data_IF_872366971706
#
_entry.id   IF_872366971706
#
_cell.length_a   1.000
_cell.length_b   1.000
_cell.length_c   1.000
_cell.angle_alpha   90.00
_cell.angle_beta   90.00
_cell.angle_gamma   90.00
#
_symmetry.space_group_name_H-M   'P 1'
#
loop_
_entity.id
_entity.type
_entity.pdbx_description
1 polymer ?
#
# COMPACT_ATOMS: atom_id res chain seq x y z
N UNK A 1 -2.87 9.84 -29.22
CA UNK A 1 -2.30 8.84 -28.39
C UNK A 1 -0.24 8.65 -28.44
N UNK A 2 -0.23 8.95 -26.72
CA UNK A 2 0.99 8.60 -26.31
C UNK A 2 1.58 6.91 -26.42
N UNK A 3 2.50 8.09 -27.84
CA UNK A 3 3.42 6.62 -28.44
C UNK A 3 4.75 6.02 -27.46
N UNK A 4 4.98 6.83 -26.81
CA UNK A 4 5.53 5.73 -25.26
C UNK A 4 5.20 5.97 -24.48
N UNK A 5 5.31 5.13 -23.35
CA UNK A 5 4.63 5.25 -21.98
C UNK A 5 5.94 4.62 -21.17
N UNK A 6 6.77 5.73 -20.51
CA UNK A 6 8.08 5.09 -19.67
C UNK A 6 7.76 4.21 -18.83
N UNK A 7 8.33 3.11 -18.94
CA UNK A 7 8.29 1.74 -18.16
C UNK A 7 9.05 1.64 -17.02
N UNK A 8 10.22 2.18 -16.78
CA UNK A 8 10.94 2.33 -15.92
C UNK A 8 10.87 3.41 -15.01
N UNK A 9 10.27 4.45 -15.42
CA UNK A 9 9.65 5.79 -14.25
C UNK A 9 8.49 6.33 -14.40
N UNK A 10 7.60 4.78 -13.76
CA UNK A 10 6.04 4.94 -14.09
C UNK A 10 5.78 6.36 -13.04
N UNK A 11 4.63 6.95 -13.15
CA UNK A 11 4.37 7.53 -11.78
C UNK A 11 3.27 6.77 -10.50
N UNK A 12 4.21 7.71 -9.47
CA UNK A 12 3.37 7.11 -8.27
C UNK A 12 1.60 6.43 -8.44
N UNK A 13 0.72 7.70 -8.49
CA UNK A 13 -0.59 7.52 -8.97
C UNK A 13 -0.99 6.21 -10.23
N UNK A 14 0.12 6.20 -11.02
CA UNK A 14 -0.01 5.06 -12.01
C UNK A 14 0.33 3.59 -11.38
N UNK A 15 1.14 3.43 -10.66
CA UNK A 15 1.55 2.18 -9.56
C UNK A 15 0.71 2.18 -8.93
N UNK A 16 0.05 3.06 -7.41
CA UNK A 16 -0.67 2.80 -7.03
C UNK A 16 -2.05 2.01 -7.61
N UNK A 17 -2.53 2.48 -8.91
CA UNK A 17 -3.55 1.71 -9.20
C UNK A 17 -3.78 -0.06 -9.89
N UNK A 18 -2.37 -0.27 -9.57
CA UNK A 18 -1.95 -1.34 -10.42
C UNK A 18 -2.21 -2.56 -9.34
N UNK A 19 -2.23 -3.72 -9.82
CA UNK A 19 -2.45 -5.23 -8.88
C UNK A 19 -0.84 -4.89 -7.43
N UNK A 20 -1.08 -5.43 -6.41
CA UNK A 20 0.29 -5.40 -5.95
C UNK A 20 1.39 -6.18 -6.51
N UNK A 21 1.22 -7.52 -7.41
CA UNK A 21 2.02 -8.22 -8.06
C UNK A 21 2.38 -7.58 -9.66
N UNK A 22 1.62 -6.45 -10.22
CA UNK A 22 1.92 -6.20 -10.94
C UNK A 22 2.85 -4.59 -11.27
N UNK A 23 3.32 -4.32 -10.01
CA UNK A 23 3.59 -2.83 -9.75
C UNK A 23 5.26 -2.68 -10.61
N UNK A 24 5.89 -1.93 -10.99
CA UNK A 24 7.66 -2.28 -11.22
C UNK A 24 8.50 -3.16 -10.16
N UNK A 25 7.99 -2.84 -9.08
CA UNK A 25 8.61 -3.69 -8.01
C UNK A 25 7.54 -4.55 -7.00
N UNK A 26 7.19 -5.21 -6.80
CA UNK A 26 6.19 -6.04 -6.50
C UNK A 26 6.14 -5.96 -4.85
N UNK A 27 5.07 -5.36 -4.03
CA UNK A 27 4.96 -5.28 -2.59
C UNK A 27 3.94 -5.26 -2.03
N UNK A 28 3.81 -5.77 -0.13
CA UNK A 28 2.46 -5.91 -0.05
C UNK A 28 2.42 -4.41 0.29
N UNK A 29 0.49 -4.08 0.20
CA UNK A 29 0.12 -2.90 0.61
C UNK A 29 -0.99 -3.21 2.18
N UNK A 30 -0.62 -4.25 2.48
CA UNK A 30 -0.84 -4.27 3.95
C UNK A 30 0.01 -3.84 4.80
N UNK A 31 -0.46 -3.00 5.97
CA UNK A 31 0.29 -2.43 6.91
C UNK A 31 0.14 -2.97 8.08
N UNK A 32 1.49 -3.05 9.56
CA UNK A 32 0.51 -2.73 10.84
C UNK A 32 0.67 -1.46 11.19
N UNK A 33 -1.03 -0.84 11.98
CA UNK A 33 -0.89 -0.16 12.99
C UNK A 33 -1.27 0.15 13.93
N UNK A 34 -1.27 1.28 14.84
CA UNK A 34 -1.15 1.21 16.75
C UNK A 34 -2.91 1.91 16.66
N UNK A 35 -3.65 0.59 17.30
CA UNK A 35 -4.89 1.12 17.54
C UNK A 35 -4.98 1.79 18.78
N UNK A 36 -5.80 2.80 18.93
CA UNK A 36 -5.82 3.14 20.41
C UNK A 36 -7.13 3.54 21.15
N UNK A 37 -7.63 2.63 21.73
CA UNK A 37 -9.28 2.08 22.50
C UNK A 37 -9.49 3.42 22.59
N UNK A 38 -10.65 3.81 22.89
CA UNK A 38 -11.37 5.05 23.22
C UNK A 38 -12.09 4.70 24.71
N UNK A 39 -10.77 4.70 25.56
CA UNK A 39 -11.16 3.92 26.96
C UNK A 39 -10.11 3.16 27.90
N UNK A 40 -9.33 2.77 26.63
CA UNK A 40 -7.93 2.61 27.07
C UNK A 40 -6.71 3.39 27.08
N UNK A 41 -5.83 2.71 27.86
CA UNK A 41 -4.48 4.02 27.87
C UNK A 41 -3.34 2.89 26.45
N UNK A 42 -3.62 2.00 26.65
CA UNK A 42 -2.95 0.65 25.79
C UNK A 42 -2.81 0.54 23.98
N UNK A 43 -1.53 0.93 23.76
CA UNK A 43 -1.71 1.01 22.49
C UNK A 43 -1.36 -0.03 21.52
N UNK A 44 -2.25 -0.92 21.37
CA UNK A 44 -1.86 -2.29 20.42
C UNK A 44 -1.72 -2.11 18.42
N UNK A 45 -0.48 -3.03 18.86
CA UNK A 45 0.06 -3.39 16.78
C UNK A 45 -0.93 -4.14 16.42
N UNK A 46 -1.82 -3.63 15.31
CA UNK A 46 -2.51 -4.76 14.11
C UNK A 46 -2.27 -4.67 12.89
N UNK A 47 -2.11 -5.83 12.50
CA UNK A 47 -2.49 -5.84 10.92
C UNK A 47 -3.44 -5.70 10.52
N UNK A 48 -3.04 -4.60 9.26
CA UNK A 48 -4.65 -4.24 8.78
C UNK A 48 -5.81 -4.85 7.78
N UNK A 49 -5.20 -6.23 7.73
CA UNK A 49 -5.95 -7.76 6.78
C UNK A 49 -6.36 -8.63 8.07
N UNK A 50 -6.72 -8.38 9.16
CA UNK A 50 -6.66 -9.24 10.38
C UNK A 50 -7.93 -10.44 9.76
N UNK A 51 -7.37 -11.61 10.71
CA UNK A 51 -8.29 -12.79 9.87
C UNK A 51 -9.33 -12.47 11.62
#
# INVERSE_FOLDING_TARGET
MVLAVDLLNPSPAAEARKHKLKTLVPGPRSFFMDVKCPGCFIITTVFSLSQ
#
